data_IF_733850353691
#
_entry.id   IF_733850353691
#
_cell.length_a   1.000
_cell.length_b   1.000
_cell.length_c   1.000
_cell.angle_alpha   90.00
_cell.angle_beta   90.00
_cell.angle_gamma   90.00
#
_symmetry.space_group_name_H-M   'P 1'
#
loop_
_entity.id
_entity.type
_entity.pdbx_description
1 polymer ?
#
# COMPACT_ATOMS: atom_id res chain seq x y z
N UNK A 1 17.53 -17.52 16.77
CA UNK A 1 16.28 -16.73 17.07
C UNK A 1 15.10 -17.38 17.53
N UNK A 2 14.71 -18.27 17.39
CA UNK A 2 13.67 -19.12 17.98
C UNK A 2 13.46 -19.49 19.64
N UNK A 3 14.84 -19.54 20.13
CA UNK A 3 15.00 -19.95 21.90
C UNK A 3 14.61 -18.58 22.73
N UNK A 4 14.79 -17.38 21.82
CA UNK A 4 14.34 -15.95 23.04
C UNK A 4 12.49 -16.39 22.76
N UNK A 5 11.57 -16.35 21.52
CA UNK A 5 10.53 -15.80 21.40
C UNK A 5 9.98 -17.30 22.29
N UNK A 6 10.71 -18.50 22.81
CA UNK A 6 10.41 -19.72 23.28
C UNK A 6 10.21 -19.12 24.87
N UNK A 7 11.16 -18.37 25.25
CA UNK A 7 11.68 -17.96 26.91
C UNK A 7 10.21 -16.63 26.93
N UNK A 8 9.86 -16.05 26.01
CA UNK A 8 9.29 -15.08 26.17
C UNK A 8 7.86 -15.30 26.30
N UNK A 9 7.21 -16.59 25.76
CA UNK A 9 5.86 -17.16 25.96
C UNK A 9 6.25 -17.98 27.05
N UNK A 10 7.08 -18.82 27.90
CA UNK A 10 7.09 -19.55 29.23
C UNK A 10 6.82 -18.49 29.94
N UNK A 11 7.64 -16.80 30.21
CA UNK A 11 6.89 -16.40 31.04
C UNK A 11 6.10 -15.45 30.74
N UNK A 12 5.30 -15.37 29.60
CA UNK A 12 3.96 -15.35 29.38
C UNK A 12 4.24 -13.66 29.00
N UNK A 13 5.12 -12.87 28.69
CA UNK A 13 5.01 -12.08 28.35
C UNK A 13 4.58 -11.48 26.50
N UNK A 14 4.74 -13.10 25.94
CA UNK A 14 3.82 -13.09 24.51
C UNK A 14 3.01 -14.15 25.11
N UNK A 15 1.65 -13.88 23.85
CA UNK A 15 0.74 -14.44 23.94
C UNK A 15 0.68 -15.03 22.70
N UNK A 16 0.47 -16.06 22.34
CA UNK A 16 0.76 -16.29 20.77
C UNK A 16 -1.10 -16.65 20.23
N UNK A 17 -1.03 -15.85 19.66
CA UNK A 17 -2.74 -15.95 18.84
C UNK A 17 -3.17 -17.00 18.30
N UNK A 18 -4.15 -17.88 18.38
CA UNK A 18 -4.43 -19.34 17.99
C UNK A 18 -5.22 -18.41 16.88
N UNK A 19 -4.70 -19.05 15.77
CA UNK A 19 -5.12 -18.74 14.53
C UNK A 19 -6.73 -18.91 14.10
N UNK A 20 -7.82 -17.91 14.24
CA UNK A 20 -9.13 -17.79 14.38
C UNK A 20 -9.52 -17.87 12.98
N UNK A 21 -9.77 -19.04 12.71
CA UNK A 21 -10.33 -19.10 10.98
C UNK A 21 -11.80 -17.98 11.04
N UNK A 22 -12.06 -17.31 11.66
CA UNK A 22 -13.14 -16.79 12.12
C UNK A 22 -13.18 -15.07 11.30
N UNK A 23 -12.15 -14.43 11.35
CA UNK A 23 -11.32 -13.47 10.85
C UNK A 23 -11.50 -13.49 8.88
N UNK A 24 -12.30 -14.56 8.69
CA UNK A 24 -11.58 -13.87 6.73
C UNK A 24 -12.36 -13.59 6.57
N UNK A 25 -12.03 -12.00 6.09
CA UNK A 25 -13.18 -11.12 5.59
C UNK A 25 -12.40 -11.35 4.06
N UNK A 26 -11.18 -12.42 4.05
CA UNK A 26 -10.88 -12.02 2.48
C UNK A 26 -10.42 -13.85 2.05
N UNK A 27 -11.47 -14.75 1.99
CA UNK A 27 -11.46 -16.30 2.03
C UNK A 27 -10.70 -16.82 0.71
N UNK A 28 -10.87 -16.00 -0.14
CA UNK A 28 -10.27 -16.43 -1.62
C UNK A 28 -8.60 -15.70 -1.46
N UNK A 29 -8.37 -14.92 -0.58
CA UNK A 29 -6.58 -14.68 -0.80
C UNK A 29 -5.49 -15.65 0.20
N UNK A 30 -5.36 -16.76 -0.47
CA UNK A 30 -3.97 -17.31 -0.13
C UNK A 30 -2.72 -16.48 -0.32
N UNK A 31 -2.23 -15.72 0.96
CA UNK A 31 -0.89 -15.40 0.69
C UNK A 31 -0.19 -16.16 0.12
N UNK A 32 0.22 -16.59 -1.04
CA UNK A 32 1.23 -17.30 -1.42
C UNK A 32 2.47 -17.39 -1.41
N UNK A 33 3.42 -15.97 -0.65
CA UNK A 33 4.61 -16.43 -0.56
C UNK A 33 4.90 -15.67 0.77
N UNK A 34 4.94 -16.53 1.61
CA UNK A 34 6.18 -16.26 3.02
C UNK A 34 5.10 -15.31 3.78
N UNK A 35 3.68 -15.46 3.95
CA UNK A 35 2.93 -15.45 4.71
C UNK A 35 1.68 -15.94 4.77
N UNK A 36 1.04 -16.65 5.75
CA UNK A 36 -0.32 -17.12 6.04
C UNK A 36 -1.03 -17.77 4.82
N UNK A 37 -0.64 -18.96 4.65
CA UNK A 37 -0.91 -20.80 4.33
C UNK A 37 0.01 -21.61 5.08
N UNK A 38 -0.54 -22.09 6.09
CA UNK A 38 0.02 -23.15 6.80
C UNK A 38 1.20 -22.86 7.68
N UNK A 39 1.06 -22.81 9.06
CA UNK A 39 2.09 -22.69 10.01
C UNK A 39 2.80 -21.84 10.75
N UNK A 40 2.92 -20.40 10.41
CA UNK A 40 2.93 -19.62 11.14
C UNK A 40 2.64 -18.91 12.34
N UNK A 41 2.80 -18.95 13.64
CA UNK A 41 2.55 -18.34 14.54
C UNK A 41 2.50 -17.09 14.25
N UNK A 42 1.20 -16.68 15.18
CA UNK A 42 1.54 -14.73 14.95
C UNK A 42 1.91 -14.66 16.89
N UNK A 43 2.30 -13.73 17.62
CA UNK A 43 2.59 -13.34 18.78
C UNK A 43 1.84 -11.57 19.11
N UNK A 44 0.95 -11.72 20.07
CA UNK A 44 0.75 -10.37 20.86
C UNK A 44 1.66 -10.04 21.95
N UNK A 45 1.98 -9.14 22.00
CA UNK A 45 3.13 -8.77 23.13
C UNK A 45 2.27 -7.92 24.12
N UNK A 46 1.91 -7.82 25.40
CA UNK A 46 1.52 -7.28 26.52
C UNK A 46 2.37 -5.66 26.22
N UNK A 47 0.93 -4.92 26.15
CA UNK A 47 1.43 -3.34 26.52
C UNK A 47 2.61 -2.84 26.99
N UNK A 48 2.32 -3.51 28.34
CA UNK A 48 3.84 -3.19 29.27
C UNK A 48 4.77 -3.65 29.22
N UNK A 49 5.42 -4.83 28.86
CA UNK A 49 6.56 -5.61 27.65
C UNK A 49 6.80 -4.64 27.03
N UNK A 50 5.73 -4.10 25.77
CA UNK A 50 6.36 -3.27 24.93
C UNK A 50 7.08 -2.07 25.44
N UNK A 51 6.25 -1.53 25.82
CA UNK A 51 6.35 -0.32 26.78
C UNK A 51 7.94 -0.12 27.02
N UNK A 52 8.44 -1.37 28.19
CA UNK A 52 9.35 -1.76 28.64
C UNK A 52 10.60 -2.13 27.72
N UNK A 53 9.94 -2.63 26.33
CA UNK A 53 11.19 -3.00 25.67
C UNK A 53 11.79 -1.85 24.87
N UNK A 54 10.12 -1.04 24.52
CA UNK A 54 10.89 0.62 23.79
C UNK A 54 11.46 1.35 24.85
N UNK A 55 11.61 1.62 25.97
CA UNK A 55 12.14 2.24 27.16
C UNK A 55 13.44 1.57 27.10
N UNK A 56 13.42 0.18 26.79
CA UNK A 56 15.62 -0.49 26.90
C UNK A 56 16.38 0.19 25.60
N UNK A 57 15.40 0.16 24.25
CA UNK A 57 15.75 0.06 23.14
C UNK A 57 16.51 1.85 22.70
N UNK A 58 15.73 2.93 23.86
CA UNK A 58 15.86 4.30 23.68
C UNK A 58 17.18 4.36 24.65
N UNK A 59 17.37 3.20 25.83
CA UNK A 59 18.58 3.45 27.05
C UNK A 59 19.58 3.06 26.10
N UNK A 60 19.32 2.11 25.29
CA UNK A 60 20.76 1.38 24.42
C UNK A 60 20.74 2.35 23.15
N UNK A 61 20.11 3.15 23.06
CA UNK A 61 20.64 3.96 21.91
C UNK A 61 19.78 2.98 20.10
N UNK A 62 19.53 1.60 20.43
CA UNK A 62 18.71 1.30 19.14
C UNK A 62 17.74 1.13 18.69
N UNK A 63 16.91 2.04 19.24
CA UNK A 63 15.93 2.47 19.02
C UNK A 63 15.19 3.24 17.54
N UNK A 64 15.89 3.88 16.83
CA UNK A 64 16.29 4.30 15.69
C UNK A 64 16.54 3.97 14.78
N UNK A 65 17.54 2.91 14.65
CA UNK A 65 17.89 1.30 14.03
C UNK A 65 16.60 0.85 13.51
N UNK A 66 16.06 0.35 14.64
CA UNK A 66 15.19 -0.75 15.04
C UNK A 66 13.77 -0.52 14.40
N UNK A 67 13.88 0.82 14.92
CA UNK A 67 12.04 1.83 13.73
C UNK A 67 12.34 1.49 12.33
N UNK A 68 13.60 2.38 11.79
CA UNK A 68 14.23 1.93 10.33
C UNK A 68 13.76 0.79 9.94
N UNK A 69 14.57 -0.55 10.33
CA UNK A 69 14.20 -1.54 10.03
C UNK A 69 12.96 -2.63 10.05
N UNK A 70 12.25 -1.97 11.03
CA UNK A 70 10.41 -2.05 11.01
C UNK A 70 9.94 -1.28 9.71
N UNK A 71 9.97 -0.56 9.36
CA UNK A 71 9.63 0.41 8.57
C UNK A 71 10.06 0.36 7.50
N UNK A 72 11.28 -0.40 7.19
CA UNK A 72 11.62 -0.75 5.43
C UNK A 72 11.32 -2.51 5.53
N UNK A 73 10.65 -3.41 6.68
CA UNK A 73 9.87 -4.81 6.56
C UNK A 73 8.40 -4.39 5.79
N UNK A 74 8.20 -3.20 6.41
CA UNK A 74 6.76 -3.13 6.04
C UNK A 74 6.69 -2.72 4.24
N UNK A 75 7.38 -1.76 4.12
CA UNK A 75 7.96 -0.92 2.61
C UNK A 75 7.90 -2.33 1.91
N UNK A 76 8.72 -2.93 1.92
CA UNK A 76 8.79 -4.28 1.33
C UNK A 76 7.99 -4.86 0.90
N UNK A 77 7.18 -5.49 2.50
CA UNK A 77 6.41 -6.42 1.93
C UNK A 77 4.84 -6.00 1.37
N UNK A 78 4.73 -4.54 1.35
CA UNK A 78 3.39 -3.94 0.67
C UNK A 78 4.31 -3.41 -1.25
N UNK A 79 5.39 -3.27 -1.15
CA UNK A 79 6.03 -3.49 -2.94
C UNK A 79 6.05 -4.56 -3.41
N UNK A 80 6.44 -5.79 -2.38
CA UNK A 80 6.70 -7.10 -3.01
C UNK A 80 4.92 -7.69 -3.53
N UNK A 81 3.95 -7.55 -2.28
CA UNK A 81 2.43 -7.30 -2.88
C UNK A 81 2.07 -6.74 -4.13
N UNK A 82 2.33 -5.61 -4.48
CA UNK A 82 2.07 -4.79 -5.52
C UNK A 82 2.52 -5.41 -6.74
N UNK A 83 3.86 -5.49 -6.57
CA UNK A 83 4.58 -6.58 -7.90
C UNK A 83 4.04 -7.93 -8.30
N UNK A 84 3.59 -8.79 -7.11
CA UNK A 84 2.98 -10.36 -8.06
C UNK A 84 1.39 -10.01 -8.69
N UNK A 85 1.57 -10.21 -9.65
CA UNK A 85 0.18 -10.20 -10.75
C UNK A 85 0.32 -11.88 -11.11
N UNK A 86 -1.24 -12.49 -11.49
CA UNK A 86 -2.41 -11.51 -11.27
C UNK A 86 -3.39 -11.58 -10.45
N UNK A 87 -4.04 -10.61 -10.07
CA UNK A 87 -5.77 -10.17 -9.31
C UNK A 87 -5.89 -10.00 -8.01
N UNK A 88 -4.92 -10.75 -7.23
CA UNK A 88 -5.12 -10.85 -5.48
C UNK A 88 -4.25 -9.55 -5.40
N UNK A 89 -3.42 -8.75 -5.92
CA UNK A 89 -2.91 -8.00 -5.55
C UNK A 89 -3.83 -7.07 -4.52
N UNK A 90 -4.61 -6.19 -4.65
CA UNK A 90 -5.33 -5.29 -3.60
C UNK A 90 -5.71 -6.36 -2.40
N UNK A 91 -6.37 -7.68 -2.82
CA UNK A 91 -7.15 -8.30 -1.85
C UNK A 91 -5.90 -8.61 -0.59
N UNK A 92 -4.62 -8.99 -1.24
CA UNK A 92 -3.35 -9.80 -0.62
C UNK A 92 -2.67 -8.04 -0.03
N UNK A 93 -2.88 -7.11 0.02
CA UNK A 93 -2.32 -5.65 0.64
C UNK A 93 -3.41 -5.42 1.39
N UNK A 94 -5.10 -5.65 1.21
CA UNK A 94 -6.04 -5.12 2.31
C UNK A 94 -5.78 -6.70 3.38
N UNK A 95 -5.59 -7.57 3.50
CA UNK A 95 -4.96 -9.21 4.34
C UNK A 95 -3.94 -8.53 5.01
N UNK A 96 -2.92 -7.91 4.21
CA UNK A 96 -1.67 -7.61 5.26
C UNK A 96 -2.02 -6.53 5.71
N UNK A 97 -2.56 -5.38 5.85
CA UNK A 97 -2.98 -4.42 6.59
C UNK A 97 -3.67 -4.72 7.26
N UNK A 98 -5.05 -5.16 7.01
CA UNK A 98 -5.79 -5.58 7.91
C UNK A 98 -4.91 -6.54 9.43
N UNK A 99 -4.25 -7.46 8.84
CA UNK A 99 -3.31 -8.18 9.96
C UNK A 99 -2.50 -7.57 10.53
N UNK A 100 -1.89 -6.61 10.01
CA UNK A 100 -0.11 -5.68 10.55
C UNK A 100 -0.55 -4.08 11.01
N UNK A 101 -2.20 -3.88 11.07
CA UNK A 101 -2.54 -2.38 11.03
C UNK A 101 -1.64 -1.35 12.79
N UNK A 102 -1.58 -1.91 13.51
CA UNK A 102 -0.77 -1.14 14.16
C UNK A 102 0.64 -0.95 14.05
N UNK A 103 1.38 -2.34 12.73
CA UNK A 103 2.47 -2.03 13.04
C UNK A 103 2.76 -1.30 10.94
N UNK A 104 1.57 -0.98 10.40
CA UNK A 104 1.91 -0.46 9.42
C UNK A 104 1.53 1.02 9.45
N UNK A 105 0.79 1.82 10.65
CA UNK A 105 0.76 2.86 11.28
C UNK A 105 1.95 2.97 12.14
N UNK A 106 2.62 2.50 12.87
CA UNK A 106 3.81 2.95 13.74
C UNK A 106 4.65 3.27 12.39
N UNK A 107 4.81 1.79 11.48
CA UNK A 107 6.11 2.66 10.06
C UNK A 107 5.67 3.44 9.55
N UNK A 108 4.00 4.10 9.25
CA UNK A 108 3.57 5.08 8.35
C UNK A 108 4.20 6.63 9.62
N UNK A 109 4.12 6.76 10.63
CA UNK A 109 4.56 7.97 11.83
C UNK A 109 6.18 8.30 11.37
N UNK A 110 6.87 7.25 11.36
CA UNK A 110 7.89 6.96 11.65
C UNK A 110 8.56 7.47 10.35
N UNK A 111 7.67 6.65 9.18
CA UNK A 111 8.41 7.26 8.07
C UNK A 111 8.22 8.72 7.62
N UNK A 112 6.94 9.55 8.22
CA UNK A 112 6.67 10.80 7.79
C UNK A 112 7.72 11.85 8.63
N UNK A 113 8.44 11.46 9.77
CA UNK A 113 9.98 12.51 10.38
C UNK A 113 10.87 11.76 9.43
N UNK A 114 11.25 10.90 8.86
CA UNK A 114 12.70 10.12 8.16
C UNK A 114 12.85 10.13 6.51
N UNK A 115 11.29 9.90 5.96
CA UNK A 115 11.30 9.13 4.38
C UNK A 115 10.14 9.11 4.05
N UNK A 116 10.04 10.40 3.27
CA UNK A 116 8.71 10.69 2.80
C UNK A 116 8.13 9.48 1.79
N UNK A 117 9.10 8.96 0.89
CA UNK A 117 9.00 8.16 0.08
C UNK A 117 8.24 6.67 0.86
N UNK A 118 8.74 6.01 1.87
CA UNK A 118 8.41 4.88 2.58
C UNK A 118 6.92 5.20 3.10
N UNK A 119 6.78 7.06 3.61
CA UNK A 119 5.39 7.53 4.47
C UNK A 119 4.09 7.23 2.94
N UNK A 120 5.01 7.96 2.47
CA UNK A 120 3.42 7.77 0.93
C UNK A 120 2.82 6.56 0.35
N UNK A 121 3.91 5.52 0.26
CA UNK A 121 3.59 3.80 -0.03
C UNK A 121 2.61 3.52 1.44
N UNK A 122 3.36 3.44 2.30
CA UNK A 122 2.59 2.75 3.51
C UNK A 122 1.11 3.72 4.00
N UNK A 123 0.85 4.83 3.77
CA UNK A 123 -0.48 5.49 3.63
C UNK A 123 -1.20 4.85 2.37
N UNK A 124 -0.60 5.06 1.40
CA UNK A 124 -1.28 4.20 -0.17
C UNK A 124 -2.01 3.11 0.65
N UNK A 125 -1.29 2.36 1.48
CA UNK A 125 -1.79 0.81 1.59
C UNK A 125 -2.55 1.08 3.08
N UNK A 126 -2.31 2.03 3.55
CA UNK A 126 -3.53 2.34 4.82
C UNK A 126 -4.72 2.93 3.86
N UNK A 127 -5.01 3.57 3.34
CA UNK A 127 -5.93 4.29 2.91
C UNK A 127 -7.13 3.31 2.00
N UNK A 128 -6.11 2.55 1.14
CA UNK A 128 -7.06 1.05 0.77
C UNK A 128 -7.91 0.19 1.33
N UNK A 129 -6.72 0.00 2.69
CA UNK A 129 -7.49 -0.63 3.68
C UNK A 129 -8.77 0.08 4.31
N UNK A 130 -8.23 1.41 4.96
CA UNK A 130 -9.88 2.42 5.47
C UNK A 130 -10.85 2.40 4.51
N UNK A 131 -10.81 2.42 2.86
CA UNK A 131 -11.89 2.34 2.63
C UNK A 131 -12.37 0.98 2.56
N UNK A 132 -12.04 -0.12 2.41
CA UNK A 132 -12.57 -1.20 2.40
C UNK A 132 -13.33 -1.56 3.72
N UNK A 133 -12.66 -0.97 4.58
CA UNK A 133 -13.56 -1.19 6.11
C UNK A 133 -14.81 -0.03 6.11
N UNK A 134 -14.98 1.19 5.54
CA UNK A 134 -15.55 2.19 5.69
C UNK A 134 -15.42 3.40 6.56
N UNK A 135 -14.21 3.38 6.96
CA UNK A 135 -13.46 4.02 7.69
C UNK A 135 -12.57 5.46 7.06
N UNK A 136 -13.49 6.07 5.54
CA UNK A 136 -13.05 7.29 5.56
C UNK A 136 -12.46 8.02 5.67
N UNK A 137 -12.85 8.44 6.67
CA UNK A 137 -12.19 9.66 7.88
C UNK A 137 -10.58 9.69 8.47
N UNK A 138 -10.69 8.42 8.27
CA UNK A 138 -9.10 7.84 9.10
C UNK A 138 -7.98 8.19 7.88
N UNK A 139 -8.57 7.44 7.09
CA UNK A 139 -7.82 7.20 5.94
C UNK A 139 -7.79 8.62 5.08
N UNK A 140 -8.29 9.60 5.24
CA UNK A 140 -7.99 10.83 4.84
C UNK A 140 -7.47 11.89 5.21
N UNK A 141 -8.05 11.66 6.60
CA UNK A 141 -6.93 11.99 8.15
C UNK A 141 -5.32 11.78 7.51
N UNK A 142 -4.84 10.52 7.28
CA UNK A 142 -3.54 10.19 7.26
C UNK A 142 -3.41 10.32 5.71
N UNK A 143 -3.76 10.76 4.81
CA UNK A 143 -3.75 11.18 3.59
C UNK A 143 -2.92 12.93 4.04
N UNK A 144 -3.87 13.80 4.82
CA UNK A 144 -3.78 15.10 4.82
C UNK A 144 -2.19 15.73 5.84
N UNK A 145 -2.39 14.56 6.56
CA UNK A 145 -0.91 14.73 7.54
C UNK A 145 0.22 14.27 6.52
N UNK A 146 0.11 13.65 5.56
CA UNK A 146 1.80 13.43 4.58
C UNK A 146 1.29 14.53 3.68
N UNK A 147 0.45 14.74 3.33
CA UNK A 147 0.14 16.12 2.49
C UNK A 147 0.99 17.23 2.89
N UNK A 148 1.21 16.87 4.43
CA UNK A 148 1.21 18.54 4.98
C UNK A 148 2.93 18.71 4.99
N UNK A 149 3.23 17.48 4.64
CA UNK A 149 5.18 17.49 4.65
C UNK A 149 5.53 18.55 4.13
N UNK A 150 6.58 19.20 4.50
CA UNK A 150 7.25 20.24 3.35
C UNK A 150 7.73 19.62 2.18
N UNK A 151 8.41 18.31 2.51
CA UNK A 151 8.51 17.50 0.95
C UNK A 151 7.63 17.24 0.56
N UNK A 152 6.53 16.87 0.47
CA UNK A 152 5.07 16.45 0.05
C UNK A 152 5.49 16.40 -1.70
N UNK A 153 6.39 15.36 -2.29
CA UNK A 153 6.45 15.47 -3.54
C UNK A 153 5.29 15.83 -4.49
N UNK A 154 5.40 16.40 -5.56
CA UNK A 154 4.46 16.28 -6.68
C UNK A 154 3.68 15.15 -6.94
N UNK A 155 4.48 13.69 -6.98
CA UNK A 155 4.31 12.77 -6.62
C UNK A 155 3.24 12.21 -5.78
N UNK A 156 3.47 12.54 -4.23
CA UNK A 156 2.63 12.44 -3.23
C UNK A 156 1.16 12.79 -3.67
N UNK A 157 1.02 14.20 -4.10
CA UNK A 157 -0.49 14.80 -4.54
C UNK A 157 -1.26 13.98 -5.88
N UNK A 158 -0.05 14.10 -6.61
CA UNK A 158 -0.60 13.22 -7.84
C UNK A 158 -1.25 11.65 -7.34
N UNK A 159 -0.56 11.26 -5.94
CA UNK A 159 -0.79 9.62 -6.04
C UNK A 159 -2.67 10.03 -4.88
N UNK A 160 -2.35 10.40 -3.79
CA UNK A 160 -3.33 10.34 -2.38
C UNK A 160 -4.15 12.05 -2.74
N UNK A 161 -4.11 12.73 -3.89
CA UNK A 161 -4.94 14.44 -3.48
C UNK A 161 -6.25 13.58 -4.12
N UNK A 162 -6.42 12.72 -5.00
CA UNK A 162 -8.19 12.49 -5.58
C UNK A 162 -9.08 11.71 -4.12
N UNK A 163 -8.26 11.22 -3.55
CA UNK A 163 -8.72 10.30 -2.36
C UNK A 163 -9.30 11.02 -1.25
N UNK A 164 -8.48 12.37 -0.97
CA UNK A 164 -8.89 12.93 0.26
C UNK A 164 -9.97 14.33 -0.24
N UNK A 165 -9.94 14.76 -1.73
CA UNK A 165 -10.58 15.37 -2.24
C UNK A 165 -12.59 14.72 -1.86
N UNK A 166 -11.98 13.34 -2.77
CA UNK A 166 -13.82 12.56 -2.70
C UNK A 166 -13.98 12.41 -1.13
N UNK A 167 -13.20 12.28 -0.24
CA UNK A 167 -13.76 12.01 1.03
C UNK A 167 -14.22 13.43 1.98
N UNK A 168 -13.57 14.98 1.51
CA UNK A 168 -13.88 15.90 2.12
C UNK A 168 -15.08 16.41 2.10
N UNK A 169 -15.38 16.07 0.49
CA UNK A 169 -16.54 16.01 -0.80
C UNK A 169 -18.08 15.40 0.64
N UNK A 170 -18.02 13.89 0.39
CA UNK A 170 -18.49 13.29 0.88
C UNK A 170 -19.20 13.73 2.24
N UNK A 171 -18.20 13.95 3.27
CA UNK A 171 -18.21 14.80 4.82
C UNK A 171 -18.84 16.03 4.65
N UNK A 172 -18.86 16.74 3.65
CA UNK A 172 -19.55 18.20 3.60
C UNK A 172 -18.46 19.07 3.99
N UNK A 173 -17.10 18.41 4.22
CA UNK A 173 -16.00 19.56 4.77
C UNK A 173 -15.17 20.87 3.74
N UNK A 174 -15.82 20.54 2.86
CA UNK A 174 -15.32 21.35 1.48
C UNK A 174 -16.40 21.53 0.59
N UNK A 175 -16.66 22.50 -0.41
CA UNK A 175 -17.43 22.89 -1.01
C UNK A 175 -16.69 21.81 -2.11
N UNK A 176 -17.77 21.94 -3.13
CA UNK A 176 -17.62 20.79 -4.69
C UNK A 176 -16.73 21.59 -5.43
N UNK A 177 -16.81 22.28 -5.77
CA UNK A 177 -15.61 23.33 -6.61
C UNK A 177 -14.26 23.24 -6.02
N UNK A 178 -14.54 22.90 -4.63
CA UNK A 178 -12.83 22.82 -3.48
C UNK A 178 -12.04 21.11 -3.58
N UNK A 179 -13.42 20.50 -3.55
CA UNK A 179 -12.71 18.95 -3.76
C UNK A 179 -12.61 18.90 -5.47
N UNK A 180 -13.24 19.41 -5.98
CA UNK A 180 -12.99 19.58 -7.41
C UNK A 180 -11.62 19.74 -7.87
N UNK A 181 -11.40 20.87 -7.56
CA UNK A 181 -10.13 21.46 -7.73
C UNK A 181 -8.63 20.93 -7.48
N UNK A 182 -8.94 19.75 -6.44
CA UNK A 182 -7.76 18.77 -5.52
C UNK A 182 -7.74 17.85 -6.73
N UNK A 183 -8.77 17.57 -6.95
CA UNK A 183 -9.14 16.52 -8.16
C UNK A 183 -8.48 16.56 -9.28
N UNK A 184 -8.73 17.66 -9.82
CA UNK A 184 -7.93 18.13 -11.29
C UNK A 184 -6.69 18.43 -10.90
N UNK A 185 -5.98 19.04 -10.07
CA UNK A 185 -4.71 19.49 -9.67
C UNK A 185 -3.89 17.65 -9.68
N UNK A 186 -4.79 17.40 -8.98
CA UNK A 186 -3.97 15.83 -8.85
C UNK A 186 -3.58 15.22 -10.26
N UNK A 187 -4.62 15.55 -11.25
CA UNK A 187 -4.96 14.69 -12.29
C UNK A 187 -3.79 15.00 -13.21
N UNK A 188 -3.84 16.50 -13.24
CA UNK A 188 -2.58 17.33 -14.25
C UNK A 188 -1.31 16.68 -13.62
N UNK A 189 -0.75 16.69 -12.37
CA UNK A 189 0.30 16.45 -11.61
C UNK A 189 0.49 14.82 -12.09
N UNK A 190 -0.31 14.12 -12.05
CA UNK A 190 -0.22 12.85 -12.63
C UNK A 190 -0.33 12.65 -13.93
N UNK A 191 -0.29 13.52 -14.73
CA UNK A 191 0.01 13.51 -16.24
C UNK A 191 1.36 14.18 -17.19
N UNK A 192 1.62 15.00 -15.75
CA UNK A 192 3.08 15.49 -15.95
C UNK A 192 3.90 14.74 -15.70
N UNK A 193 3.43 14.01 -14.60
CA UNK A 193 4.78 12.82 -14.00
C UNK A 193 4.71 11.50 -14.67
N UNK A 194 3.49 11.40 -15.53
CA UNK A 194 3.39 10.05 -16.11
C UNK A 194 3.03 8.64 -15.44
N UNK A 195 2.29 9.25 -14.40
CA UNK A 195 1.87 8.57 -13.32
C UNK A 195 0.21 7.74 -13.73
N UNK A 196 0.43 6.95 -14.20
CA UNK A 196 -0.79 6.49 -15.00
C UNK A 196 -2.21 5.69 -14.33
N UNK A 197 -1.26 5.00 -13.18
CA UNK A 197 -2.45 4.88 -12.07
C UNK A 197 -3.03 6.03 -11.49
N UNK A 198 -2.47 7.18 -10.84
CA UNK A 198 -3.20 8.26 -10.00
C UNK A 198 -3.99 9.13 -11.45
N UNK A 199 -3.83 9.18 -12.55
CA UNK A 199 -3.92 9.64 -13.80
C UNK A 199 -5.72 8.83 -13.79
N UNK A 200 -6.04 7.75 -13.91
CA UNK A 200 -6.97 6.92 -13.87
C UNK A 200 -8.07 7.33 -12.03
N UNK A 201 -7.59 6.96 -11.16
CA UNK A 201 -8.10 7.12 -10.23
C UNK A 201 -8.70 8.77 -10.04
N UNK A 202 -7.63 9.80 -10.27
CA UNK A 202 -8.09 10.87 -10.70
C UNK A 202 -9.32 11.07 -11.30
N UNK A 203 -9.73 10.71 -12.16
CA UNK A 203 -10.23 10.42 -13.61
C UNK A 203 -11.46 9.68 -13.13
N UNK A 204 -11.96 8.83 -12.63
CA UNK A 204 -13.02 8.33 -11.76
C UNK A 204 -13.65 8.82 -10.94
N UNK A 205 -13.12 9.37 -9.88
CA UNK A 205 -13.49 10.30 -8.86
C UNK A 205 -13.46 11.75 -9.72
N UNK A 206 -13.57 12.34 -10.48
CA UNK A 206 -14.28 13.29 -11.57
C UNK A 206 -15.74 12.97 -11.99
N UNK A 207 -15.53 11.60 -12.40
CA UNK A 207 -16.69 10.97 -13.37
C UNK A 207 -17.69 11.10 -12.46
N UNK A 208 -17.32 10.13 -10.80
CA UNK A 208 -18.33 10.15 -10.10
C UNK A 208 -18.74 11.16 -9.58
N UNK A 209 -17.95 12.64 -9.35
CA UNK A 209 -18.49 13.84 -8.83
C UNK A 209 -19.55 14.38 -10.13
N UNK A 210 -19.37 14.26 -11.31
CA UNK A 210 -20.05 14.44 -12.47
C UNK A 210 -21.35 13.99 -12.28
N UNK A 211 -21.18 12.71 -12.34
CA UNK A 211 -22.49 11.47 -11.90
C UNK A 211 -23.41 12.07 -10.53
N UNK A 212 -22.78 12.02 -9.75
CA UNK A 212 -23.61 12.40 -8.09
C UNK A 212 -24.43 13.71 -8.24
N UNK A 213 -23.68 14.56 -9.04
CA UNK A 213 -23.96 15.96 -8.73
C UNK A 213 -24.31 17.05 -9.48
N UNK A 214 -24.05 16.75 -10.80
CA UNK A 214 -24.35 17.37 -12.06
C UNK A 214 -25.19 16.54 -13.22
N UNK A 215 -26.04 15.83 -12.87
CA UNK A 215 -26.85 15.25 -14.10
C UNK A 215 -25.92 15.16 -15.18
N UNK A 216 -24.16 15.55 -15.02
CA UNK A 216 -23.57 15.81 -16.40
C UNK A 216 -23.14 14.35 -16.90
N UNK A 217 -23.83 13.48 -17.11
CA UNK A 217 -23.51 11.74 -18.23
C UNK A 217 -22.61 12.00 -19.02
N UNK A 218 -22.19 13.13 -19.49
CA UNK A 218 -21.36 12.97 -20.60
C UNK A 218 -19.96 13.48 -20.10
N UNK A 219 -19.74 14.36 -19.27
CA UNK A 219 -18.85 13.98 -18.15
C UNK A 219 -18.01 13.18 -17.88
N UNK A 220 -19.61 12.38 -16.94
CA UNK A 220 -19.18 11.40 -16.47
C UNK A 220 -18.67 10.09 -17.34
N UNK A 221 -19.50 9.87 -18.87
CA UNK A 221 -18.56 8.98 -19.11
C UNK A 221 -17.37 9.10 -19.83
N UNK A 222 -17.00 10.09 -20.51
CA UNK A 222 -15.95 10.79 -20.89
C UNK A 222 -14.82 10.05 -20.00
N UNK A 223 -15.18 10.71 -18.50
CA UNK A 223 -14.01 10.21 -17.48
C UNK A 223 -13.92 9.03 -17.44
N UNK A 224 -14.76 8.20 -17.17
CA UNK A 224 -14.79 6.54 -16.95
C UNK A 224 -14.56 6.17 -18.09
N UNK A 225 -14.52 6.40 -19.36
CA UNK A 225 -13.94 5.31 -20.53
C UNK A 225 -12.42 6.03 -20.61
N UNK A 226 -11.75 7.15 -20.43
CA UNK A 226 -10.26 7.52 -20.22
C UNK A 226 -10.07 6.69 -18.94
N UNK A 227 -10.11 6.55 -17.70
CA UNK A 227 -10.21 5.90 -16.54
C UNK A 227 -9.84 3.92 -16.89
N UNK A 228 -10.80 3.77 -17.39
CA UNK A 228 -11.25 2.50 -18.10
C UNK A 228 -9.86 1.93 -19.12
N UNK A 229 -9.70 3.26 -20.41
CA UNK A 229 -8.66 2.76 -21.24
C UNK A 229 -6.92 2.57 -20.41
N UNK A 230 -7.07 3.52 -19.62
CA UNK A 230 -5.46 3.76 -19.29
C UNK A 230 -4.90 2.55 -17.85
N UNK A 231 -6.33 1.58 -17.16
CA UNK A 231 -6.54 0.68 -16.54
C UNK A 231 -6.18 -0.55 -17.74
N UNK A 232 -6.88 -0.71 -18.80
CA UNK A 232 -6.64 -1.59 -19.84
C UNK A 232 -5.14 -1.44 -20.23
N UNK A 233 -4.96 -0.10 -20.52
CA UNK A 233 -3.31 -0.23 -21.22
C UNK A 233 -2.31 -0.84 -20.18
N UNK A 234 -2.43 -0.08 -18.99
CA UNK A 234 -1.39 -0.57 -17.70
C UNK A 234 -1.63 -2.39 -17.44
N UNK A 235 -2.83 -2.64 -17.48
CA UNK A 235 -2.85 -4.14 -17.15
C UNK A 235 -2.29 -4.27 -18.74
N UNK A 236 -2.27 -4.31 -19.47
CA UNK A 236 -1.54 -4.90 -21.41
C UNK A 236 -0.21 -4.81 -20.98
N UNK A 237 0.27 -3.50 -20.94
CA UNK A 237 1.87 -3.41 -20.04
C UNK A 237 2.11 -4.32 -19.02
N UNK A 238 1.25 -5.10 -18.33
CA UNK A 238 1.82 -5.58 -17.04
C UNK A 238 1.78 -7.06 -17.54
N UNK A 239 1.02 -7.59 -18.51
CA UNK A 239 0.77 -9.23 -18.78
C UNK A 239 1.62 -9.16 -19.88
N UNK A 240 2.32 -8.15 -20.75
CA UNK A 240 3.12 -8.30 -21.64
C UNK A 240 4.29 -8.61 -20.77
N UNK A 241 4.83 -8.01 -19.96
CA UNK A 241 6.13 -7.72 -19.21
C UNK A 241 6.36 -9.45 -18.56
N UNK A 242 5.21 -9.62 -17.70
CA UNK A 242 5.12 -10.93 -17.13
C UNK A 242 5.31 -12.34 -18.14
N UNK A 243 4.82 -12.15 -19.42
CA UNK A 243 4.64 -13.26 -20.38
C UNK A 243 6.30 -13.14 -21.03
N UNK A 244 6.85 -12.19 -20.95
CA UNK A 244 8.26 -12.25 -21.40
C UNK A 244 9.30 -12.35 -20.25
N UNK A 245 9.05 -12.04 -18.99
CA UNK A 245 10.11 -12.51 -17.99
C UNK A 245 9.83 -14.48 -17.97
N UNK A 246 8.65 -14.64 -17.90
CA UNK A 246 8.04 -16.00 -17.92
C UNK A 246 8.22 -17.22 -18.94
N UNK A 247 9.02 -16.11 -20.52
CA UNK A 247 9.92 -16.63 -21.27
C UNK A 247 11.05 -16.74 -21.32
N UNK A 248 11.61 -15.55 -20.38
CA UNK A 248 13.20 -15.54 -20.21
C UNK A 248 13.25 -16.51 -19.10
N UNK A 249 12.96 -16.84 -18.32
CA UNK A 249 13.14 -18.19 -16.79
C UNK A 249 12.73 -19.41 -16.86
N UNK A 250 11.80 -19.77 -18.26
CA UNK A 250 11.60 -21.09 -18.81
C UNK A 250 13.37 -21.00 -20.16
N UNK A 251 13.46 -20.30 -20.73
CA UNK A 251 14.92 -20.15 -21.34
C UNK A 251 16.24 -19.98 -20.02
N UNK A 252 16.58 -21.24 -19.44
CA UNK A 252 17.25 -21.20 -18.75
C UNK A 252 18.60 -20.72 -19.15
N UNK A 253 19.73 -20.33 -18.42
CA UNK A 253 21.22 -19.95 -18.57
C UNK A 253 21.88 -21.38 -19.67
N UNK A 254 21.50 -21.10 -20.50
CA UNK A 254 22.08 -22.15 -21.59
C UNK A 254 22.67 -21.63 -22.89
N UNK A 255 23.88 -21.95 -22.58
CA UNK A 255 25.09 -21.88 -23.44
C UNK A 255 25.49 -20.80 -24.90
N UNK A 256 26.17 -19.96 -24.04
CA UNK A 256 27.34 -19.89 -24.23
C UNK A 256 28.15 -20.28 -24.79
N UNK A 257 27.65 -21.30 -26.05
CA UNK A 257 29.34 -22.34 -26.84
C UNK A 257 30.20 -20.82 -27.13
N UNK A 258 31.12 -21.52 -26.05
CA UNK A 258 32.38 -21.64 -26.33
C UNK A 258 33.19 -22.03 -27.64
N UNK A 259 33.12 -21.13 -29.04
CA UNK A 259 34.03 -21.59 -29.93
C UNK A 259 35.33 -21.89 -29.91
N UNK A 260 35.87 -22.72 -29.42
CA UNK A 260 37.55 -22.49 -29.43
C UNK A 260 37.76 -23.96 -30.55
N UNK A 261 38.40 -23.20 -31.51
CA UNK A 261 39.81 -23.60 -31.98
C UNK A 261 39.98 -25.14 -32.69
N UNK A 262 39.67 -25.47 -33.74
CA UNK A 262 40.57 -26.13 -35.00
C UNK A 262 40.12 -25.87 -36.18
N UNK A 263 41.58 -26.04 -36.51
CA UNK A 263 41.52 -25.42 -37.94
C UNK A 263 42.66 -24.25 -38.21
#
# INVERSE_FOLDING_TARGET
MLDGIASLLEKSLLVREKSSSERVRYPFVKMTHGYGAENESRYTMLETVRDYGLEQLVANGEAEMLRARHTACFVRLIDQTERSDPHPTLALILCLVDHEIHNVHAARIWAMEHDAQAALLLTAAFLRWSQSQGTYAEGAHAIAEVLALPDAAAHTVACQGPSLGAYRLMRGEVDVSKAQALVEESLVLSQELGHTKGEAQALTILGRMAHERFDDFDTAHRCFTQALALHNAGQRRRHGLCSDLSRRRRAGPGRLRAGAAAG
#
